data_IF_006959735078
#
_entry.id   IF_006959735078
#
_cell.length_a   1.000
_cell.length_b   1.000
_cell.length_c   1.000
_cell.angle_alpha   90.00
_cell.angle_beta   90.00
_cell.angle_gamma   90.00
#
_symmetry.space_group_name_H-M   'P 1'
#
loop_
_entity.id
_entity.type
_entity.pdbx_description
1 polymer ?
#
# COMPACT_ATOMS: atom_id res chain seq x y z
N UNK A 1 20.57 13.38 -5.52
CA UNK A 1 19.57 12.72 -3.88
C UNK A 1 18.14 13.23 -4.67
N UNK A 2 17.85 14.61 -5.34
CA UNK A 2 16.61 14.93 -5.56
C UNK A 2 15.75 14.13 -7.24
N UNK A 3 16.53 13.60 -7.80
CA UNK A 3 16.03 12.93 -8.83
C UNK A 3 15.30 11.65 -8.26
N UNK A 4 16.19 10.67 -7.27
CA UNK A 4 15.20 9.33 -6.67
C UNK A 4 14.06 9.80 -5.87
N UNK A 5 14.14 10.66 -5.25
CA UNK A 5 12.94 11.65 -4.35
C UNK A 5 11.68 11.25 -5.78
N UNK A 6 11.99 12.53 -6.58
CA UNK A 6 11.04 12.51 -7.79
C UNK A 6 10.75 11.26 -8.36
N UNK A 7 11.50 10.36 -8.93
CA UNK A 7 10.95 9.01 -9.45
C UNK A 7 9.94 8.54 -8.42
N UNK A 8 10.17 8.19 -6.78
CA UNK A 8 9.29 7.47 -6.29
C UNK A 8 7.98 8.01 -5.94
N UNK A 9 7.83 9.88 -5.77
CA UNK A 9 6.78 10.51 -5.38
C UNK A 9 6.32 11.01 -6.81
N UNK A 10 6.66 10.70 -8.12
CA UNK A 10 5.84 10.59 -8.96
C UNK A 10 4.41 10.28 -9.03
N UNK A 11 4.51 9.04 -8.47
CA UNK A 11 2.64 7.99 -8.59
C UNK A 11 2.05 8.73 -7.67
N UNK A 12 2.64 9.28 -6.65
CA UNK A 12 1.42 9.50 -5.79
C UNK A 12 0.68 11.07 -6.34
N UNK A 13 1.18 11.81 -7.25
CA UNK A 13 0.77 12.90 -8.01
C UNK A 13 -0.52 12.66 -9.16
N UNK A 14 -0.63 11.37 -9.62
CA UNK A 14 -1.24 10.87 -10.26
C UNK A 14 -2.56 10.63 -9.52
N UNK A 15 -3.76 10.55 -10.24
CA UNK A 15 -4.85 10.21 -9.71
C UNK A 15 -4.55 8.80 -9.87
N UNK A 16 -5.42 8.03 -8.91
CA UNK A 16 -5.34 6.90 -8.93
C UNK A 16 -5.88 5.81 -9.87
N UNK A 17 -6.65 6.15 -10.58
CA UNK A 17 -7.83 6.17 -12.05
C UNK A 17 -6.70 6.23 -12.82
N UNK A 18 -5.75 6.95 -12.82
CA UNK A 18 -4.73 7.33 -14.14
C UNK A 18 -3.40 6.26 -14.12
N UNK A 19 -3.25 6.46 -12.50
CA UNK A 19 -2.08 4.92 -12.48
C UNK A 19 -2.98 3.56 -12.87
N UNK A 20 -3.62 3.09 -12.81
CA UNK A 20 -4.50 1.74 -13.00
C UNK A 20 -4.81 2.46 -14.06
N UNK A 21 -4.87 3.07 -15.28
CA UNK A 21 -5.12 3.14 -16.61
C UNK A 21 -4.23 2.93 -17.71
N UNK A 22 -2.90 3.21 -16.87
CA UNK A 22 -1.69 3.54 -17.14
C UNK A 22 -0.99 2.06 -17.30
N UNK A 23 -1.23 1.20 -16.12
CA UNK A 23 -1.14 -0.13 -15.69
C UNK A 23 -1.87 -0.83 -16.46
N UNK A 24 -2.98 -0.96 -16.65
CA UNK A 24 -3.75 -1.37 -17.54
C UNK A 24 -3.36 -1.63 -18.93
N UNK A 25 -2.54 -0.11 -19.65
CA UNK A 25 -2.39 -0.33 -21.20
C UNK A 25 -1.25 -1.53 -20.86
N UNK A 26 -0.33 -0.86 -19.99
CA UNK A 26 0.94 -1.99 -19.78
C UNK A 26 0.99 -3.62 -19.85
N UNK A 27 -0.14 -3.64 -19.16
CA UNK A 27 -0.75 -4.87 -18.91
C UNK A 27 -1.34 -5.80 -19.78
N UNK A 28 -1.98 -5.35 -20.98
CA UNK A 28 -2.83 -5.71 -21.77
C UNK A 28 -1.99 -6.72 -22.71
N UNK A 29 -3.14 -7.67 -23.30
CA UNK A 29 -2.41 -8.94 -24.12
C UNK A 29 -1.58 -8.39 -25.23
N UNK A 30 -2.10 -6.96 -25.81
CA UNK A 30 -1.11 -6.15 -26.98
C UNK A 30 0.02 -5.38 -25.90
N UNK A 31 -0.09 -5.67 -24.51
CA UNK A 31 0.24 -4.00 -24.02
C UNK A 31 2.34 -4.54 -23.69
N UNK A 32 2.78 -3.23 -23.59
CA UNK A 32 4.49 -3.21 -23.70
C UNK A 32 5.09 -4.55 -22.91
N UNK A 33 4.46 -4.71 -21.82
CA UNK A 33 5.06 -6.54 -20.95
C UNK A 33 5.26 -7.19 -22.37
N UNK A 34 3.63 -7.76 -23.01
CA UNK A 34 4.00 -8.86 -23.77
C UNK A 34 4.55 -8.31 -24.97
N UNK A 35 4.75 -7.76 -25.42
CA UNK A 35 5.43 -6.92 -26.57
C UNK A 35 6.94 -7.14 -26.55
N UNK A 36 7.60 -7.23 -25.18
CA UNK A 36 8.88 -7.38 -24.22
C UNK A 36 9.02 -8.83 -24.24
N UNK A 37 7.83 -9.73 -24.19
CA UNK A 37 8.10 -10.72 -24.35
C UNK A 37 8.31 -11.68 -25.57
N UNK A 38 7.47 -11.45 -26.31
CA UNK A 38 7.79 -11.78 -27.93
C UNK A 38 8.43 -11.12 -28.58
N UNK A 39 9.07 -10.16 -28.11
CA UNK A 39 10.56 -10.16 -28.89
C UNK A 39 11.54 -10.58 -27.88
N UNK A 40 11.27 -11.53 -27.24
CA UNK A 40 12.35 -12.49 -26.32
C UNK A 40 11.88 -13.82 -26.61
N UNK A 41 10.95 -14.36 -27.97
CA UNK A 41 10.45 -15.32 -28.21
C UNK A 41 9.98 -16.48 -26.77
N UNK A 42 9.23 -15.56 -26.14
CA UNK A 42 7.91 -16.13 -24.77
C UNK A 42 7.01 -16.47 -25.23
N UNK A 43 5.67 -16.89 -24.40
CA UNK A 43 4.54 -16.63 -25.08
C UNK A 43 4.01 -15.61 -24.38
N UNK A 44 2.91 -14.69 -25.20
CA UNK A 44 2.16 -13.72 -24.06
C UNK A 44 1.39 -14.15 -22.78
N UNK A 45 1.30 -13.75 -21.55
CA UNK A 45 0.85 -13.62 -20.68
C UNK A 45 -0.03 -13.31 -20.39
N UNK A 46 -1.62 -13.54 -19.61
CA UNK A 46 -2.78 -13.08 -19.02
C UNK A 46 -2.44 -12.37 -18.06
N UNK A 47 -2.36 -11.45 -18.20
CA UNK A 47 -2.05 -10.78 -16.72
C UNK A 47 -3.09 -10.07 -16.20
N UNK A 48 -3.86 -10.00 -16.90
CA UNK A 48 -5.30 -9.34 -15.88
C UNK A 48 -6.19 -10.40 -16.48
N UNK A 49 -6.42 -11.19 -17.50
CA UNK A 49 -7.79 -12.15 -17.15
C UNK A 49 -7.20 -13.51 -16.99
N UNK A 50 -5.96 -13.95 -15.88
CA UNK A 50 -5.94 -14.24 -15.17
C UNK A 50 -5.82 -14.55 -13.64
N UNK A 51 -6.65 -15.28 -12.72
CA UNK A 51 -6.72 -14.60 -11.62
C UNK A 51 -5.72 -14.54 -10.34
N UNK A 52 -4.82 -14.99 -10.46
CA UNK A 52 -3.50 -14.78 -10.42
C UNK A 52 -2.83 -14.03 -10.35
N UNK A 53 -2.55 -13.82 -11.44
CA UNK A 53 -1.79 -12.67 -11.90
C UNK A 53 -2.59 -11.16 -12.04
N UNK A 54 -3.92 -11.04 -12.01
CA UNK A 54 -4.51 -9.74 -11.83
C UNK A 54 -4.72 -9.53 -10.33
N UNK A 55 -4.74 -10.70 -9.50
CA UNK A 55 -4.68 -10.44 -8.09
C UNK A 55 -3.10 -9.29 -7.87
N UNK A 56 -1.89 -10.40 -8.11
CA UNK A 56 -1.05 -9.77 -7.77
C UNK A 56 -0.26 -8.00 -8.51
N UNK A 57 -1.11 -8.32 -9.95
CA UNK A 57 -0.58 -6.87 -10.43
C UNK A 57 -1.35 -5.68 -9.39
N UNK A 58 -2.85 -6.27 -9.03
CA UNK A 58 -4.05 -5.46 -8.45
C UNK A 58 -3.37 -5.06 -7.16
N UNK A 59 -2.27 -5.59 -6.18
CA UNK A 59 -1.54 -5.64 -5.23
C UNK A 59 -0.18 -4.60 -5.35
N UNK A 60 0.35 -5.18 -6.25
CA UNK A 60 1.40 -4.32 -6.88
C UNK A 60 1.36 -2.54 -7.18
N UNK A 61 0.36 -2.91 -7.89
CA UNK A 61 0.22 -1.16 -9.21
C UNK A 61 -0.32 -0.44 -7.52
N UNK A 62 -1.06 -0.73 -6.27
CA UNK A 62 -1.71 -0.38 -5.36
C UNK A 62 -0.62 0.05 -4.21
N UNK A 63 0.36 -0.93 -4.34
CA UNK A 63 1.80 -0.59 -3.52
C UNK A 63 2.37 0.66 -3.94
N UNK A 64 2.43 0.36 -5.59
CA UNK A 64 3.43 1.27 -5.88
C UNK A 64 3.25 2.82 -6.12
N UNK A 65 1.75 2.75 -6.41
CA UNK A 65 0.55 4.13 -6.37
C UNK A 65 1.08 5.05 -5.23
N UNK A 66 1.01 4.32 -3.53
CA UNK A 66 1.28 4.88 -2.33
C UNK A 66 2.06 5.00 -2.08
N UNK A 67 3.56 4.16 -2.28
CA UNK A 67 4.60 4.25 -1.17
C UNK A 67 5.61 5.09 -1.54
N UNK A 68 5.19 6.03 -2.03
CA UNK A 68 5.57 7.34 -2.05
C UNK A 68 5.23 8.32 -1.12
N UNK A 69 3.89 8.07 -0.70
CA UNK A 69 3.63 8.75 0.54
C UNK A 69 3.91 8.43 1.58
N UNK A 70 4.13 6.94 1.34
CA UNK A 70 4.96 6.70 2.92
C UNK A 70 5.92 6.75 3.43
N UNK A 71 6.79 6.69 2.09
CA UNK A 71 8.42 7.32 2.03
C UNK A 71 8.70 8.96 2.62
N UNK A 72 7.54 9.30 2.28
CA UNK A 72 7.82 10.98 2.93
C UNK A 72 7.53 11.15 3.86
N UNK A 73 6.80 10.16 4.89
CA UNK A 73 6.30 10.39 6.45
C UNK A 73 7.45 9.94 6.91
N UNK A 74 7.92 8.47 6.46
CA UNK A 74 9.53 8.19 7.51
C UNK A 74 10.60 9.18 7.12
N UNK A 75 10.57 9.60 5.64
CA UNK A 75 12.28 10.55 5.64
C UNK A 75 11.93 11.51 6.93
N UNK A 76 10.54 12.27 6.47
CA UNK A 76 10.25 13.20 7.55
C UNK A 76 10.97 12.86 8.79
N UNK A 77 10.23 11.36 9.30
CA UNK A 77 10.60 11.37 10.56
C UNK A 77 11.89 11.04 10.48
N UNK A 78 12.62 10.81 9.62
CA UNK A 78 14.00 10.35 9.81
C UNK A 78 14.90 11.82 10.23
N UNK A 79 14.33 12.75 9.51
CA UNK A 79 15.55 14.17 9.30
C UNK A 79 14.88 14.85 10.52
N UNK A 80 13.90 14.60 11.61
CA UNK A 80 13.78 15.02 12.60
C UNK A 80 14.23 14.49 14.04
N UNK A 81 15.12 13.32 13.36
CA UNK A 81 16.05 13.03 14.72
C UNK A 81 17.38 13.97 14.62
N UNK A 82 18.00 14.13 15.74
CA UNK A 82 18.97 15.08 15.86
C UNK A 82 20.52 14.50 15.43
N UNK A 83 20.98 15.57 14.84
CA UNK A 83 22.76 14.91 14.49
C UNK A 83 23.62 14.53 15.35
N UNK A 84 23.10 14.71 16.62
CA UNK A 84 24.15 14.56 17.59
C UNK A 84 23.90 13.11 18.19
N UNK A 85 22.68 12.61 18.15
CA UNK A 85 22.76 11.20 18.58
C UNK A 85 23.44 10.09 17.63
N UNK A 86 23.54 10.75 16.48
CA UNK A 86 24.40 9.93 15.30
C UNK A 86 25.87 10.22 15.61
N UNK A 87 26.07 11.58 15.92
CA UNK A 87 27.76 11.66 16.32
C UNK A 87 28.12 11.02 17.85
N UNK A 88 27.24 10.76 18.64
CA UNK A 88 27.69 10.12 19.58
C UNK A 88 28.08 7.85 19.24
N UNK A 89 26.65 8.21 18.52
CA UNK A 89 26.88 6.70 17.90
C UNK A 89 28.05 6.36 17.18
N UNK A 90 28.65 7.52 16.35
CA UNK A 90 30.13 7.25 16.19
C UNK A 90 31.49 7.20 16.60
N UNK A 91 30.96 8.16 18.00
CA UNK A 91 31.78 8.36 19.07
C UNK A 91 32.19 6.66 19.75
N UNK A 92 31.27 6.54 20.19
CA UNK A 92 31.51 4.87 20.71
C UNK A 92 31.62 3.54 19.48
N UNK A 93 31.45 4.02 18.22
CA UNK A 93 32.30 2.85 16.99
C UNK A 93 31.31 1.98 16.59
N UNK A 94 29.40 2.53 17.12
CA UNK A 94 28.64 1.87 16.68
C UNK A 94 28.66 1.27 14.98
N UNK A 95 28.50 0.12 15.01
CA UNK A 95 28.20 -0.65 13.11
C UNK A 95 27.43 0.22 12.57
N UNK A 96 27.15 0.24 11.30
CA UNK A 96 25.77 1.06 10.75
C UNK A 96 24.55 -0.01 11.17
N UNK A 97 24.48 -1.37 10.97
CA UNK A 97 23.48 -1.71 11.31
C UNK A 97 23.00 -1.96 12.98
N UNK A 98 24.05 -1.73 14.26
CA UNK A 98 23.86 -1.16 15.37
C UNK A 98 23.00 0.11 15.59
N UNK A 99 23.68 0.85 14.59
CA UNK A 99 22.70 2.60 14.48
C UNK A 99 21.67 2.05 13.99
N UNK A 100 21.11 1.41 12.61
CA UNK A 100 19.97 1.40 12.14
C UNK A 100 18.88 1.09 13.12
N UNK A 101 19.56 -0.36 13.75
CA UNK A 101 18.29 -0.98 15.02
C UNK A 101 18.24 -1.09 16.09
N UNK A 102 19.09 -0.02 16.50
CA UNK A 102 18.85 0.40 18.33
C UNK A 102 18.79 1.63 17.89
N UNK A 103 19.12 2.64 17.35
CA UNK A 103 18.90 3.89 17.12
C UNK A 103 18.14 4.55 16.18
N UNK A 104 18.06 4.47 14.96
CA UNK A 104 17.42 5.01 13.79
C UNK A 104 15.76 4.15 14.34
N UNK A 105 15.88 3.11 13.96
CA UNK A 105 14.48 2.31 14.07
C UNK A 105 13.45 2.80 15.40
N UNK A 106 13.97 2.45 16.41
CA UNK A 106 13.22 3.28 17.75
C UNK A 106 13.03 4.43 17.93
N UNK A 107 13.43 5.52 17.30
CA UNK A 107 13.59 6.72 16.96
C UNK A 107 12.36 6.91 16.01
N UNK A 108 12.54 6.21 14.79
CA UNK A 108 11.43 6.05 13.97
C UNK A 108 9.92 5.35 14.14
N UNK A 109 9.99 4.78 15.09
CA UNK A 109 8.91 4.00 15.55
C UNK A 109 7.59 4.42 15.47
N UNK A 110 7.07 5.93 16.05
CA UNK A 110 5.98 6.87 16.08
C UNK A 110 6.13 6.95 14.56
N UNK A 111 6.61 7.22 13.89
CA UNK A 111 6.34 7.72 12.30
C UNK A 111 6.06 6.30 11.22
N UNK A 112 6.56 5.21 12.20
CA UNK A 112 6.62 3.89 11.30
C UNK A 112 5.08 3.70 11.70
N UNK A 113 4.68 3.88 13.09
CA UNK A 113 2.97 3.41 13.43
C UNK A 113 1.99 3.99 12.46
N UNK A 114 2.59 5.60 12.74
CA UNK A 114 1.22 6.27 11.62
C UNK A 114 1.38 5.42 10.23
N UNK A 115 2.02 5.27 9.79
CA UNK A 115 2.58 5.07 8.43
C UNK A 115 1.58 3.25 7.90
N UNK A 116 1.85 2.68 9.56
CA UNK A 116 1.58 0.93 9.20
C UNK A 116 0.08 1.63 9.40
N UNK A 117 -0.63 2.30 10.11
CA UNK A 117 -2.40 2.55 10.29
C UNK A 117 -2.53 2.86 9.08
N UNK A 118 -2.33 3.81 8.57
CA UNK A 118 -2.47 4.18 6.98
C UNK A 118 -2.33 3.52 6.06
N UNK A 119 -1.72 2.76 5.98
CA UNK A 119 -1.34 1.66 4.92
C UNK A 119 -2.40 0.12 4.96
N UNK A 120 -2.59 0.17 6.41
CA UNK A 120 -3.87 -0.83 7.01
C UNK A 120 -5.03 -0.67 6.46
N UNK A 121 -5.69 0.91 6.69
CA UNK A 121 -6.97 1.10 6.38
C UNK A 121 -7.02 1.23 4.83
N UNK A 122 -5.69 2.28 3.95
CA UNK A 122 -5.87 1.83 2.63
C UNK A 122 -5.93 0.84 1.90
N UNK A 123 -5.20 -0.23 2.55
CA UNK A 123 -5.38 -1.95 2.03
C UNK A 123 -6.57 -2.22 2.30
N UNK A 124 -7.68 -1.78 3.30
CA UNK A 124 -8.36 -2.78 3.41
C UNK A 124 -10.03 -1.68 2.23
N UNK A 125 -9.52 -0.49 2.19
CA UNK A 125 -10.27 0.60 1.34
C UNK A 125 -9.87 0.36 -0.02
N UNK A 126 -9.08 -0.08 -0.40
CA UNK A 126 -8.89 -0.33 -2.04
C UNK A 126 -10.10 -0.10 -3.01
N UNK A 127 -10.45 0.43 -3.65
CA UNK A 127 -11.01 0.48 -4.73
C UNK A 127 -11.02 1.36 -6.16
N UNK A 128 -10.52 2.61 -6.10
CA UNK A 128 -10.31 3.36 -7.62
C UNK A 128 -9.22 2.51 -8.83
N UNK A 129 -8.32 1.75 -8.10
CA UNK A 129 -7.61 1.18 -8.89
C UNK A 129 -7.38 0.04 -9.23
N UNK A 130 -8.55 -1.04 -7.91
CA UNK A 130 -9.01 -2.24 -8.46
C UNK A 130 -10.30 -2.07 -9.65
N UNK A 131 -10.85 -1.31 -9.15
CA UNK A 131 -11.85 -0.30 -10.35
C UNK A 131 -11.95 -0.35 -11.91
N UNK A 132 -10.57 0.31 -11.71
CA UNK A 132 -10.42 0.59 -13.23
C UNK A 132 -9.48 -0.60 -13.68
N UNK A 133 -8.63 -0.93 -13.18
CA UNK A 133 -7.72 -2.20 -13.66
C UNK A 133 -8.40 -3.29 -14.22
N UNK A 134 -9.03 -4.05 -12.83
CA UNK A 134 -9.43 -5.20 -13.26
C UNK A 134 -11.19 -5.39 -13.01
N UNK A 135 -11.78 -4.17 -12.70
CA UNK A 135 -13.01 -4.51 -12.68
C UNK A 135 -13.87 -5.33 -11.35
N UNK A 136 -12.75 -6.20 -10.70
CA UNK A 136 -13.32 -7.07 -9.41
C UNK A 136 -12.93 -8.30 -10.05
N UNK A 137 -12.65 -8.54 -11.83
CA UNK A 137 -12.70 -9.69 -12.48
C UNK A 137 -10.89 -10.39 -12.18
N UNK A 138 -10.48 -11.17 -12.96
CA UNK A 138 -11.54 -12.53 -13.72
C UNK A 138 -12.24 -13.57 -12.46
N UNK A 139 -13.81 -13.35 -12.84
CA UNK A 139 -14.80 -13.60 -11.90
C UNK A 139 -14.97 -12.93 -10.59
N UNK A 140 -14.48 -13.19 -9.17
CA UNK A 140 -14.21 -12.39 -8.42
C UNK A 140 -13.13 -12.35 -7.68
N UNK A 141 -12.22 -12.60 -8.63
CA UNK A 141 -10.66 -12.63 -7.85
C UNK A 141 -9.62 -11.71 -7.42
N UNK A 142 -10.48 -10.21 -8.18
CA UNK A 142 -9.77 -9.17 -7.14
C UNK A 142 -11.25 -8.30 -6.56
N UNK A 143 -12.32 -8.70 -6.18
CA UNK A 143 -13.27 -8.18 -6.17
C UNK A 143 -13.29 -7.71 -4.38
N UNK A 144 -12.51 -6.41 -4.07
CA UNK A 144 -12.32 -6.53 -2.56
C UNK A 144 -13.06 -5.73 -2.24
N UNK A 145 -13.86 -5.64 -0.43
CA UNK A 145 -14.55 -5.39 -0.09
C UNK A 145 -15.73 -3.51 -0.47
N UNK A 146 -14.88 -3.08 -0.96
CA UNK A 146 -15.38 -1.67 -1.04
C UNK A 146 -16.25 -2.06 -2.73
N UNK A 147 -15.18 -2.76 -3.50
CA UNK A 147 -15.89 -2.94 -4.53
C UNK A 147 -17.02 -3.89 -4.80
N UNK A 148 -17.46 -5.17 -3.29
CA UNK A 148 -18.49 -5.55 -3.41
C UNK A 148 -19.67 -4.75 -3.51
N UNK A 149 -19.35 -3.53 -1.95
CA UNK A 149 -20.30 -2.63 -1.46
C UNK A 149 -20.60 -1.73 -2.26
N UNK A 150 -19.80 -1.69 -3.33
CA UNK A 150 -19.98 -0.32 -4.62
C UNK A 150 -21.50 -1.77 -6.03
N UNK A 151 -20.15 -2.69 -6.09
CA UNK A 151 -21.41 -3.39 -7.02
C UNK A 151 -22.60 -3.93 -6.33
N UNK A 152 -22.48 -4.10 -5.52
CA UNK A 152 -24.37 -5.25 -4.81
C UNK A 152 -24.90 -3.10 -4.33
N UNK A 153 -24.61 -2.44 -3.86
CA UNK A 153 -25.57 -1.26 -3.67
C UNK A 153 -25.94 -0.44 -5.01
N UNK A 154 -25.14 -0.41 -5.89
CA UNK A 154 -25.04 0.83 -6.78
C UNK A 154 -24.87 0.31 -8.59
N UNK A 155 -23.96 -0.76 -8.48
CA UNK A 155 -23.68 -1.32 -10.19
C UNK A 155 -24.25 -2.10 -10.56
N UNK A 156 -25.29 -2.74 -10.24
CA UNK A 156 -26.34 -4.60 -10.20
C UNK A 156 -27.68 -4.10 -10.83
N UNK A 157 -28.28 -4.15 -11.73
CA UNK A 157 -29.59 -4.02 -11.92
C UNK A 157 -30.68 -4.08 -10.65
N UNK A 158 -30.34 -4.79 -9.74
CA UNK A 158 -30.64 -5.40 -8.28
C UNK A 158 -29.99 -4.57 -7.42
N UNK A 159 -30.68 -3.22 -7.00
CA UNK A 159 -30.14 -2.73 -6.03
C UNK A 159 -30.01 -3.53 -4.72
N UNK A 160 -28.88 -3.63 -3.48
CA UNK A 160 -29.39 -4.19 -2.72
C UNK A 160 -29.24 -3.56 -1.37
N UNK A 161 -29.13 -2.43 -1.42
CA UNK A 161 -29.32 -1.21 -0.48
C UNK A 161 -28.76 -1.96 0.76
N UNK A 162 -29.92 -2.89 1.39
CA UNK A 162 -29.89 -3.66 2.94
C UNK A 162 -27.94 -4.32 2.97
N UNK A 163 -28.20 -4.91 1.88
CA UNK A 163 -26.35 -5.94 1.87
C UNK A 163 -25.49 -4.76 2.02
N UNK A 164 -25.39 -3.62 1.38
CA UNK A 164 -24.22 -2.89 0.96
C UNK A 164 -24.42 -2.14 2.05
N UNK A 165 -25.56 -1.82 2.83
CA UNK A 165 -25.18 -0.84 4.19
C UNK A 165 -24.88 -1.69 5.26
N UNK A 166 -24.89 -3.02 4.76
CA UNK A 166 -24.90 -3.90 6.10
C UNK A 166 -23.15 -4.27 6.30
N UNK A 167 -22.66 -4.52 4.58
CA UNK A 167 -21.24 -5.04 4.33
C UNK A 167 -20.20 -3.53 4.60
N UNK A 168 -21.18 -2.42 4.80
CA UNK A 168 -19.95 -1.26 4.65
C UNK A 168 -20.34 -1.03 6.62
N UNK A 169 -21.36 -0.86 7.62
CA UNK A 169 -21.34 -1.76 8.61
C UNK A 169 -20.11 -2.39 9.17
N UNK A 170 -20.18 -3.50 8.52
CA UNK A 170 -19.04 -4.70 8.93
C UNK A 170 -17.39 -4.35 8.41
N UNK A 171 -17.40 -3.57 7.75
CA UNK A 171 -16.34 -3.03 7.11
C UNK A 171 -15.94 -1.56 8.26
N UNK A 172 -16.28 -1.24 8.90
CA UNK A 172 -16.12 0.35 9.45
C UNK A 172 -16.34 -0.35 10.90
N UNK A 173 -16.63 -1.87 11.29
CA UNK A 173 -15.89 -1.98 12.89
C UNK A 173 -15.16 -3.10 12.86
N UNK A 174 -14.96 -3.45 11.58
CA UNK A 174 -13.72 -4.64 11.37
C UNK A 174 -12.46 -3.50 11.20
N UNK A 175 -12.56 -2.20 10.78
CA UNK A 175 -11.52 -1.34 10.76
C UNK A 175 -10.86 -0.30 12.11
N UNK A 176 -12.37 -0.02 12.68
CA UNK A 176 -12.10 0.14 14.32
C UNK A 176 -11.49 -0.65 15.23
N UNK A 177 -11.84 -1.78 15.39
CA UNK A 177 -11.51 -3.12 15.56
C UNK A 177 -9.80 -2.91 15.69
N UNK A 178 -9.67 -3.25 14.24
CA UNK A 178 -8.15 -3.23 13.42
C UNK A 178 -6.94 -2.10 14.34
N UNK A 179 -7.64 -1.36 13.90
CA UNK A 179 -7.42 0.09 14.21
C UNK A 179 -6.76 -0.04 15.89
N UNK A 180 -8.00 -0.58 16.76
CA UNK A 180 -7.67 -0.38 18.20
C UNK A 180 -6.74 -1.38 18.60
N UNK A 181 -6.59 -2.43 17.89
CA UNK A 181 -5.94 -3.67 18.05
C UNK A 181 -4.28 -3.37 17.89
N UNK A 182 -3.88 -2.54 16.94
CA UNK A 182 -2.74 -1.89 16.45
C UNK A 182 -2.10 -0.82 17.19
N UNK A 183 -3.14 0.13 17.82
CA UNK A 183 -2.81 0.87 18.95
C UNK A 183 -2.32 0.38 20.32
N UNK A 184 -3.02 -1.03 20.67
CA UNK A 184 -2.52 -1.59 21.81
C UNK A 184 -1.55 -1.92 21.57
N UNK A 185 -0.94 -2.70 20.34
CA UNK A 185 0.36 -3.29 20.57
C UNK A 185 1.24 -2.79 20.35
N UNK A 186 1.04 -1.55 19.27
CA UNK A 186 1.99 -0.14 20.12
C UNK A 186 2.72 0.08 21.33
N UNK A 187 1.26 0.81 21.94
CA UNK A 187 1.50 1.34 23.39
C UNK A 187 2.33 0.36 24.28
N UNK A 188 1.47 -1.32 24.36
CA UNK A 188 2.19 -2.11 24.73
C UNK A 188 3.60 -2.28 24.41
N UNK A 189 4.47 -2.06 23.51
CA UNK A 189 6.10 -2.27 22.99
C UNK A 189 6.87 -0.65 23.72
N UNK A 190 6.41 0.20 23.39
CA UNK A 190 6.86 1.64 23.98
C UNK A 190 7.03 1.45 25.49
N UNK A 191 6.30 0.94 25.94
CA UNK A 191 5.63 0.53 27.94
C UNK A 191 6.70 0.21 28.20
N UNK A 192 6.93 -0.97 27.27
CA UNK A 192 7.91 -2.18 27.84
C UNK A 192 9.54 -1.43 27.42
N UNK A 193 9.79 -0.48 26.81
CA UNK A 193 11.04 0.22 26.26
C UNK A 193 11.64 1.46 27.53
N UNK A 194 10.45 1.78 27.81
CA UNK A 194 10.33 3.08 29.34
C UNK A 194 10.89 2.22 30.58
N UNK A 195 11.30 0.87 30.56
CA UNK A 195 11.13 0.39 31.69
C UNK A 195 12.76 -0.92 31.75
N UNK A 196 13.73 -0.67 30.44
CA UNK A 196 15.15 -1.00 30.75
C UNK A 196 16.01 0.05 29.99
#
# INVERSE_FOLDING_TARGET
RGFWRGVFFYPVLLSPVVVALIWKWLLQSQGVFNAVLVSMHQTPVEWLTDGRWAFFWTIFVSIWAHMGFYTLILLAGLQAIPKDVYEAALMDKASPWRTLTRITLPLLMPNLIVVLVLAMIRAVQVFDEVFVLTGGGPGSATTFIVQFIYQTGFAEQIHLYGLAAAASLALAVGLIALTLLQLKLTHAKEAGQKVR
#
